data_IF_262206123106
#
_entry.id   IF_262206123106
#
_cell.length_a   1.000
_cell.length_b   1.000
_cell.length_c   1.000
_cell.angle_alpha   90.00
_cell.angle_beta   90.00
_cell.angle_gamma   90.00
#
_symmetry.space_group_name_H-M   'P 1'
#
loop_
_entity.id
_entity.type
_entity.pdbx_description
1 polymer ?
#
# COMPACT_ATOMS: atom_id res chain seq x y z
N UNK A 1 13.66 -51.51 -6.14
CA UNK A 1 13.71 -50.24 -5.98
C UNK A 1 14.24 -49.57 -4.76
N UNK A 2 15.71 -48.95 -5.29
CA UNK A 2 16.93 -49.07 -4.23
C UNK A 2 16.76 -48.26 -3.76
N UNK A 3 17.12 -48.45 -1.90
CA UNK A 3 17.15 -48.12 -1.04
C UNK A 3 18.76 -46.47 -1.33
N UNK A 4 19.42 -46.57 -2.25
CA UNK A 4 20.22 -45.56 -2.21
C UNK A 4 19.60 -44.18 -2.90
N UNK A 5 18.24 -44.13 -3.95
CA UNK A 5 17.49 -43.62 -4.32
C UNK A 5 16.90 -42.73 -3.82
N UNK A 6 16.11 -43.31 -2.41
CA UNK A 6 15.43 -42.75 -1.40
C UNK A 6 16.66 -42.78 -0.46
N UNK A 7 17.76 -42.35 -0.24
CA UNK A 7 18.23 -41.53 0.19
C UNK A 7 18.91 -40.24 0.11
N UNK A 8 19.07 -40.57 -1.88
CA UNK A 8 19.24 -39.57 -2.19
C UNK A 8 18.21 -38.29 -2.38
N UNK A 9 17.12 -39.28 -2.25
CA UNK A 9 15.60 -38.05 -2.71
C UNK A 9 15.36 -37.00 -1.19
N UNK A 10 15.64 -37.98 0.10
CA UNK A 10 15.72 -37.37 1.34
C UNK A 10 16.82 -36.49 1.60
N UNK A 11 17.95 -36.72 1.21
CA UNK A 11 19.21 -35.53 1.08
C UNK A 11 19.00 -34.18 0.11
N UNK A 12 18.48 -34.71 -1.08
CA UNK A 12 18.03 -33.37 -1.81
C UNK A 12 16.69 -32.78 -1.00
N UNK A 13 15.68 -33.45 -0.17
CA UNK A 13 14.80 -32.84 0.23
C UNK A 13 14.78 -32.00 1.73
N UNK A 14 16.48 -32.20 2.26
CA UNK A 14 16.96 -31.63 3.14
C UNK A 14 17.40 -30.33 3.20
N UNK A 15 17.93 -30.31 1.69
CA UNK A 15 18.46 -29.16 1.26
C UNK A 15 17.91 -28.43 0.74
N UNK A 16 16.36 -28.42 0.47
CA UNK A 16 15.81 -28.09 -0.15
C UNK A 16 14.95 -26.95 0.70
N UNK A 17 14.87 -27.51 1.88
CA UNK A 17 14.62 -26.65 3.13
C UNK A 17 15.47 -25.64 4.32
N UNK A 18 16.89 -25.13 3.68
CA UNK A 18 17.28 -24.92 3.91
C UNK A 18 17.94 -23.70 3.26
N UNK A 19 16.63 -23.17 2.27
CA UNK A 19 17.48 -21.81 1.65
C UNK A 19 16.14 -20.63 1.36
N UNK A 20 16.41 -19.64 2.37
CA UNK A 20 15.88 -18.37 2.27
C UNK A 20 14.63 -18.51 3.27
N UNK A 21 15.24 -18.65 4.39
CA UNK A 21 14.65 -17.67 5.30
C UNK A 21 15.42 -16.49 5.71
N UNK A 22 15.59 -16.02 4.45
CA UNK A 22 16.22 -14.46 4.54
C UNK A 22 14.58 -13.15 5.46
N UNK A 23 14.93 -13.38 6.15
CA UNK A 23 13.81 -12.79 7.10
C UNK A 23 14.04 -11.34 7.87
N UNK A 24 15.55 -11.19 8.27
CA UNK A 24 15.74 -10.53 8.53
C UNK A 24 17.57 -10.47 8.77
N UNK A 25 18.47 -9.24 8.47
CA UNK A 25 19.63 -10.05 8.88
C UNK A 25 19.76 -9.87 10.45
N UNK A 26 20.04 -11.24 10.73
CA UNK A 26 20.26 -11.51 12.21
C UNK A 26 21.36 -10.47 12.81
N UNK A 27 21.28 -9.73 14.00
CA UNK A 27 22.04 -9.29 14.58
C UNK A 27 23.84 -9.84 14.54
N UNK A 28 23.96 -11.00 14.50
CA UNK A 28 24.84 -11.90 14.80
C UNK A 28 25.20 -12.42 13.51
N UNK A 29 26.32 -13.38 13.32
CA UNK A 29 27.12 -13.93 12.33
C UNK A 29 27.12 -15.35 12.42
N UNK A 30 26.83 -16.38 11.88
CA UNK A 30 26.72 -17.82 12.18
C UNK A 30 27.92 -18.46 13.40
N UNK A 31 29.10 -17.35 13.53
CA UNK A 31 29.92 -18.15 14.51
C UNK A 31 29.45 -17.31 15.74
N UNK A 32 28.31 -16.60 16.02
CA UNK A 32 27.78 -15.60 16.94
C UNK A 32 28.57 -14.46 17.28
N UNK A 33 29.34 -13.97 16.61
CA UNK A 33 29.72 -12.83 16.28
C UNK A 33 29.14 -11.71 16.24
N UNK A 34 28.79 -10.23 17.00
CA UNK A 34 27.98 -8.94 16.84
C UNK A 34 28.50 -8.33 15.31
N UNK A 35 27.12 -7.93 14.32
CA UNK A 35 27.38 -7.92 13.22
C UNK A 35 25.89 -6.46 12.62
N UNK A 36 26.17 -5.76 12.22
CA UNK A 36 25.30 -4.94 11.79
C UNK A 36 24.25 -5.33 11.08
N UNK A 37 22.84 -5.35 11.90
CA UNK A 37 22.09 -5.79 11.35
C UNK A 37 20.86 -4.58 10.72
N UNK A 38 19.56 -4.50 10.17
CA UNK A 38 18.75 -3.46 9.39
C UNK A 38 17.23 -4.61 9.24
N UNK A 39 16.26 -3.97 9.92
CA UNK A 39 14.89 -4.62 9.37
C UNK A 39 15.01 -4.66 8.15
N UNK A 40 13.94 -5.15 7.82
CA UNK A 40 13.28 -5.66 6.33
C UNK A 40 12.76 -3.97 5.96
N UNK A 41 13.12 -3.97 4.47
CA UNK A 41 12.77 -2.42 3.67
C UNK A 41 11.10 -2.71 3.58
N UNK A 42 10.18 -2.00 4.18
CA UNK A 42 8.25 -2.35 3.93
C UNK A 42 8.17 -0.99 3.69
N UNK A 43 7.38 -0.93 3.23
CA UNK A 43 5.77 0.19 3.30
C UNK A 43 5.33 0.50 4.52
N UNK A 44 6.10 1.50 5.39
CA UNK A 44 5.28 1.88 6.28
C UNK A 44 4.18 2.52 6.72
N UNK A 45 3.68 2.80 5.03
CA UNK A 45 2.08 3.49 5.21
C UNK A 45 1.23 2.43 5.19
N UNK A 46 1.60 1.16 4.94
CA UNK A 46 0.63 0.12 3.87
C UNK A 46 -0.08 0.01 5.54
N UNK A 47 -1.51 -0.22 5.12
CA UNK A 47 -2.63 -0.52 6.54
C UNK A 47 -2.57 0.39 7.44
N UNK A 48 -2.09 1.66 7.36
CA UNK A 48 -2.14 2.28 8.20
C UNK A 48 -3.01 3.76 8.14
N UNK A 49 -3.92 4.16 9.06
CA UNK A 49 -4.99 4.99 8.89
C UNK A 49 -4.62 6.53 9.00
N UNK A 50 -4.75 7.06 7.74
CA UNK A 50 -4.36 8.34 7.29
C UNK A 50 -4.94 9.56 7.57
N UNK A 51 -5.00 10.37 8.78
CA UNK A 51 -5.47 11.48 8.63
C UNK A 51 -5.75 12.45 7.34
N UNK A 52 -7.06 13.04 7.04
CA UNK A 52 -6.90 14.07 6.19
C UNK A 52 -7.97 14.79 6.47
N UNK A 53 -7.32 16.34 6.18
CA UNK A 53 -8.05 17.15 6.76
C UNK A 53 -9.75 17.74 5.61
N UNK A 54 -9.67 16.97 4.65
CA UNK A 54 -10.84 17.03 3.83
C UNK A 54 -11.42 16.11 2.82
N UNK A 55 -12.26 15.54 2.61
CA UNK A 55 -12.72 14.48 1.58
C UNK A 55 -13.98 14.82 1.10
N UNK A 56 -14.00 14.70 -0.30
CA UNK A 56 -15.39 14.98 -1.16
C UNK A 56 -16.48 14.04 -0.95
N UNK A 57 -17.57 14.61 -1.21
CA UNK A 57 -19.11 13.81 -1.09
C UNK A 57 -20.26 13.91 0.38
N UNK A 58 -19.75 15.16 0.98
CA UNK A 58 -20.03 15.78 1.78
C UNK A 58 -20.44 17.13 1.89
N UNK A 59 -21.19 17.90 1.56
CA UNK A 59 -23.04 17.10 0.33
C UNK A 59 -21.47 16.43 -0.75
N UNK A 60 -22.88 15.88 -1.90
CA UNK A 60 -22.35 14.74 -2.61
C UNK A 60 -21.57 16.22 -3.86
N UNK A 61 -20.80 15.61 -4.76
CA UNK A 61 -20.15 16.41 -5.65
C UNK A 61 -20.31 15.82 -7.07
N UNK A 62 -20.24 16.98 -8.13
CA UNK A 62 -19.38 16.79 -9.26
C UNK A 62 -18.08 17.23 -9.19
N UNK A 63 -16.66 15.94 -9.82
CA UNK A 63 -15.67 16.68 -10.04
C UNK A 63 -15.38 16.16 -11.59
N UNK A 64 -14.23 17.10 -12.22
CA UNK A 64 -13.79 16.48 -13.84
C UNK A 64 -12.64 16.17 -13.60
N UNK A 65 -12.21 15.29 -14.39
CA UNK A 65 -10.49 15.72 -15.05
C UNK A 65 -10.11 16.31 -15.69
N UNK A 66 -9.18 17.32 -15.71
CA UNK A 66 -8.60 18.13 -16.52
C UNK A 66 -7.61 17.40 -17.55
N UNK A 67 -6.94 16.15 -17.38
CA UNK A 67 -5.99 15.83 -18.53
C UNK A 67 -6.96 15.15 -19.39
N UNK A 68 -6.85 15.76 -20.91
CA UNK A 68 -6.92 15.15 -21.80
C UNK A 68 -7.52 16.45 -23.19
N UNK A 69 -8.05 15.52 -24.16
CA UNK A 69 -8.95 16.44 -24.93
C UNK A 69 -10.50 16.80 -24.47
N UNK A 70 -10.64 15.75 -23.81
CA UNK A 70 -12.47 15.48 -23.70
C UNK A 70 -12.56 15.88 -21.99
N UNK A 71 -14.09 16.50 -21.58
CA UNK A 71 -14.19 16.80 -20.11
C UNK A 71 -14.79 14.97 -19.13
N UNK A 72 -13.91 14.58 -19.16
CA UNK A 72 -14.56 13.18 -18.14
C UNK A 72 -15.01 13.95 -16.62
N UNK A 73 -16.07 13.57 -15.92
CA UNK A 73 -16.55 14.39 -15.00
C UNK A 73 -16.97 12.94 -14.37
N UNK A 74 -17.16 12.70 -13.17
CA UNK A 74 -17.52 11.72 -12.03
C UNK A 74 -18.17 12.53 -10.80
N UNK A 75 -18.57 11.62 -9.95
CA UNK A 75 -19.73 11.91 -8.67
C UNK A 75 -19.42 11.48 -7.79
N UNK A 76 -19.17 12.05 -6.72
CA UNK A 76 -18.30 11.60 -5.31
C UNK A 76 -19.55 11.58 -4.38
N UNK A 77 -19.54 10.75 -3.51
CA UNK A 77 -20.81 10.33 -2.37
C UNK A 77 -20.40 9.66 -1.84
N UNK A 78 -20.19 10.22 -0.27
CA UNK A 78 -19.49 9.37 0.75
C UNK A 78 -20.44 8.78 1.92
N UNK A 79 -21.78 8.60 1.24
CA UNK A 79 -22.95 7.67 1.24
C UNK A 79 -22.86 6.38 0.82
N UNK A 80 -22.22 6.49 -0.48
CA UNK A 80 -22.09 5.76 -1.73
C UNK A 80 -20.88 4.63 -1.48
N UNK A 81 -20.94 3.17 -1.41
CA UNK A 81 -18.68 2.55 -1.77
C UNK A 81 -18.13 2.47 -2.79
N UNK A 82 -19.01 2.76 -4.11
CA UNK A 82 -18.59 2.63 -5.17
C UNK A 82 -18.02 4.41 -5.49
N UNK A 83 -18.67 5.14 -5.13
CA UNK A 83 -18.57 6.41 -5.64
C UNK A 83 -17.90 7.20 -4.48
N UNK A 84 -17.83 6.79 -3.09
CA UNK A 84 -16.96 7.44 -2.13
C UNK A 84 -15.93 7.25 -2.56
N UNK A 85 -14.75 8.15 -1.67
CA UNK A 85 -13.20 8.56 -2.23
C UNK A 85 -12.02 8.93 -0.59
N UNK A 86 -12.31 7.71 0.27
CA UNK A 86 -12.30 8.58 1.69
C UNK A 86 -10.54 7.38 1.69
N UNK A 87 -10.21 8.61 2.83
CA UNK A 87 -8.63 8.37 3.03
C UNK A 87 -7.78 7.02 3.24
N UNK A 88 -9.06 5.99 3.43
CA UNK A 88 -8.28 4.41 3.39
C UNK A 88 -7.66 4.07 2.10
N UNK A 89 -8.10 4.66 1.09
CA UNK A 89 -7.71 4.44 -0.32
C UNK A 89 -6.21 5.03 -1.18
N UNK A 90 -5.49 5.30 0.48
CA UNK A 90 -4.19 5.90 0.60
C UNK A 90 -3.24 5.07 0.40
N UNK A 91 -3.41 4.27 1.50
CA UNK A 91 -3.16 2.83 1.69
C UNK A 91 -3.04 1.67 1.94
N UNK A 92 -4.33 1.09 1.14
CA UNK A 92 -4.63 0.13 0.67
C UNK A 92 -3.78 -0.60 -0.05
N UNK A 93 -4.04 -2.02 -0.80
CA UNK A 93 -3.61 -2.48 -2.17
C UNK A 93 -3.63 -1.86 -3.36
N UNK A 94 -2.95 -1.17 -3.85
CA UNK A 94 -3.04 -0.90 -4.87
C UNK A 94 -2.88 -1.84 -6.12
N UNK A 95 -3.54 -1.90 -6.85
CA UNK A 95 -3.86 -2.69 -8.56
C UNK A 95 -3.76 -1.24 -9.86
N UNK A 96 -3.17 -1.59 -10.82
CA UNK A 96 -3.38 -1.01 -11.74
C UNK A 96 -5.06 -1.31 -12.55
N UNK A 97 -5.04 -2.26 -12.61
CA UNK A 97 -6.26 -2.67 -13.19
C UNK A 97 -7.33 -1.92 -12.60
N UNK A 98 -7.61 -1.98 -11.29
CA UNK A 98 -9.00 -1.53 -10.38
C UNK A 98 -8.43 -0.21 -9.40
N UNK A 99 -7.51 1.01 -9.84
CA UNK A 99 -6.55 1.60 -8.84
C UNK A 99 -8.24 2.22 -7.79
N UNK A 100 -7.90 2.80 -6.75
CA UNK A 100 -8.47 3.55 -5.88
C UNK A 100 -7.86 4.70 -5.41
N UNK A 101 -8.43 5.85 -5.30
CA UNK A 101 -7.75 7.00 -4.71
C UNK A 101 -8.70 7.96 -3.36
N UNK A 102 -7.95 8.37 -2.70
CA UNK A 102 -8.80 9.62 -1.77
C UNK A 102 -8.65 10.54 -3.05
N UNK A 103 -9.69 11.23 -2.81
CA UNK A 103 -10.07 12.75 -3.31
C UNK A 103 -10.67 14.02 -1.89
N UNK A 104 -9.97 15.49 -2.62
CA UNK A 104 -10.37 15.84 -1.75
C UNK A 104 -11.82 16.97 -2.77
N UNK A 105 -12.25 17.51 -1.96
CA UNK A 105 -13.53 18.60 -2.55
C UNK A 105 -12.59 19.52 -3.84
N UNK A 106 -13.71 19.67 -4.63
CA UNK A 106 -13.00 20.52 -5.96
C UNK A 106 -13.31 21.94 -5.45
N UNK A 107 -12.46 22.51 -6.64
CA UNK A 107 -12.08 24.19 -6.25
C UNK A 107 -13.64 25.43 -6.33
N UNK A 108 -14.67 24.85 -6.71
CA UNK A 108 -15.98 24.78 -6.70
C UNK A 108 -16.43 24.94 -5.41
N UNK A 109 -16.21 23.94 -4.16
CA UNK A 109 -16.20 23.90 -2.28
C UNK A 109 -14.95 24.66 -2.16
N UNK A 110 -14.66 25.59 -2.82
CA UNK A 110 -13.41 26.38 -2.20
C UNK A 110 -12.08 25.56 -1.23
N UNK A 111 -11.68 24.59 -2.15
CA UNK A 111 -10.05 24.01 -1.91
C UNK A 111 -9.50 24.86 -2.84
N UNK A 112 -8.73 26.14 -2.84
CA UNK A 112 -8.16 26.62 -3.48
C UNK A 112 -7.51 27.81 -2.84
N UNK A 113 -6.34 28.32 -3.21
CA UNK A 113 -5.54 29.15 -2.22
C UNK A 113 -6.37 30.29 -1.91
N UNK A 114 -6.32 30.46 -0.68
CA UNK A 114 -5.31 30.28 0.77
C UNK A 114 -5.11 28.91 1.37
N UNK A 115 -6.78 28.33 0.31
CA UNK A 115 -6.53 27.21 2.16
C UNK A 115 -5.80 25.99 0.91
N UNK A 116 -5.70 24.93 2.29
CA UNK A 116 -4.40 23.92 1.64
C UNK A 116 -5.46 22.38 2.56
N UNK A 117 -5.10 21.71 1.93
CA UNK A 117 -5.45 20.03 1.96
C UNK A 117 -3.81 19.52 2.76
N UNK A 118 -4.05 18.94 4.02
CA UNK A 118 -3.09 18.45 4.83
C UNK A 118 -3.59 16.64 4.61
N UNK A 119 -3.02 15.92 4.46
CA UNK A 119 -2.57 14.25 4.67
C UNK A 119 -1.77 13.90 5.54
N UNK A 120 -2.05 13.33 6.99
CA UNK A 120 -0.95 13.35 7.78
C UNK A 120 -1.19 11.59 8.36
N UNK A 121 0.36 11.04 8.11
CA UNK A 121 0.55 9.52 8.35
C UNK A 121 1.11 9.30 10.28
N UNK A 122 0.54 8.32 10.85
CA UNK A 122 1.08 8.23 12.21
C UNK A 122 2.20 7.68 11.65
N UNK A 123 3.14 7.15 11.48
CA UNK A 123 4.28 6.09 11.63
C UNK A 123 4.35 5.08 12.65
#
# INVERSE_FOLDING_TARGET
>A
MDSSALHSLLFLLFTFFSHVLSGMDSCYDEEGVLSRCLPKFENAAFNRTVIVSNVCGIPPEDYCMQTGSTRSCHFCDAMDLELNRNATYLTDFHTDEEPTWWQSQSMFYGVQFPNSVNITLHL
#
